data_IF_850295752235
#
_entry.id   IF_850295752235
#
_cell.length_a   1.000
_cell.length_b   1.000
_cell.length_c   1.000
_cell.angle_alpha   90.00
_cell.angle_beta   90.00
_cell.angle_gamma   90.00
#
_symmetry.space_group_name_H-M   'P 1'
#
loop_
_entity.id
_entity.type
_entity.pdbx_description
1 polymer ?
#
# COMPACT_ATOMS: atom_id res chain seq x y z
N UNK A 1 -30.38 -1.06 -16.98
CA UNK A 1 -30.38 -0.95 -17.96
C UNK A 1 -28.96 -0.48 -18.99
N UNK A 2 -28.54 -1.33 -19.25
CA UNK A 2 -26.65 -1.65 -19.90
C UNK A 2 -27.04 -0.52 -21.02
N UNK A 3 -26.37 0.60 -20.95
CA UNK A 3 -26.44 1.55 -22.29
C UNK A 3 -25.08 0.27 -23.05
N UNK A 4 -25.26 0.41 -24.56
CA UNK A 4 -24.04 0.07 -25.18
C UNK A 4 -22.64 1.00 -25.39
N UNK A 5 -21.70 0.05 -24.94
CA UNK A 5 -20.83 0.46 -25.30
C UNK A 5 -20.30 1.10 -26.40
N UNK A 6 -19.38 2.61 -26.29
CA UNK A 6 -19.56 3.48 -27.73
C UNK A 6 -17.99 3.33 -28.58
N UNK A 7 -18.30 2.93 -29.76
CA UNK A 7 -16.77 2.80 -31.31
C UNK A 7 -15.77 3.29 -30.37
N UNK A 8 -15.62 4.60 -29.93
CA UNK A 8 -14.55 5.07 -29.69
C UNK A 8 -13.25 4.46 -28.89
N UNK A 9 -13.51 3.71 -27.96
CA UNK A 9 -12.56 3.45 -26.70
C UNK A 9 -12.02 1.60 -26.95
N UNK A 10 -13.01 1.21 -29.07
CA UNK A 10 -12.38 -0.20 -28.89
C UNK A 10 -13.25 -1.56 -27.92
N UNK A 11 -14.09 -0.81 -27.15
CA UNK A 11 -14.53 -1.96 -26.05
C UNK A 11 -14.32 -1.64 -25.04
N UNK A 12 -12.92 -1.14 -24.82
CA UNK A 12 -12.60 -1.09 -23.47
C UNK A 12 -13.35 -0.76 -22.47
N UNK A 13 -13.83 -1.71 -21.23
CA UNK A 13 -14.58 -1.72 -19.64
C UNK A 13 -13.77 -0.57 -18.92
N UNK A 14 -14.65 -0.16 -17.98
CA UNK A 14 -13.89 0.38 -16.97
C UNK A 14 -12.94 -0.48 -16.49
N UNK A 15 -13.69 -1.52 -15.84
CA UNK A 15 -12.89 -2.91 -15.56
C UNK A 15 -11.42 -3.08 -15.99
N UNK A 16 -11.41 -3.03 -17.18
CA UNK A 16 -10.17 -3.27 -18.05
C UNK A 16 -9.41 -2.12 -17.85
N UNK A 17 -9.58 -1.05 -17.83
CA UNK A 17 -8.49 0.47 -16.94
C UNK A 17 -8.09 0.41 -15.78
N UNK A 18 -8.75 -0.37 -14.91
CA UNK A 18 -8.36 -0.82 -13.62
C UNK A 18 -6.99 -1.90 -13.46
N UNK A 19 -7.29 -2.89 -14.53
CA UNK A 19 -6.47 -4.05 -14.55
C UNK A 19 -5.25 -3.37 -14.62
N UNK A 20 -5.33 -2.44 -15.85
CA UNK A 20 -4.48 -2.05 -17.09
C UNK A 20 -3.34 -1.18 -15.48
N UNK A 21 -1.77 -1.03 -16.10
CA UNK A 21 -0.70 0.06 -16.25
C UNK A 21 -0.90 1.24 -17.23
N UNK A 22 -0.28 2.31 -16.88
CA UNK A 22 -0.41 3.12 -18.32
C UNK A 22 0.67 4.00 -18.24
N UNK A 23 1.25 4.47 -19.27
CA UNK A 23 2.01 5.18 -19.80
C UNK A 23 1.31 6.88 -20.19
N UNK A 24 1.14 7.50 -20.03
CA UNK A 24 0.83 8.31 -19.98
C UNK A 24 1.94 9.82 -20.27
N UNK A 25 1.62 10.90 -21.54
CA UNK A 25 2.34 11.56 -21.91
C UNK A 25 1.87 12.48 -22.72
N UNK A 26 2.94 13.72 -23.59
CA UNK A 26 2.95 14.25 -25.10
C UNK A 26 2.67 12.88 -26.03
N UNK A 27 2.42 13.67 -27.06
CA UNK A 27 2.16 12.70 -28.78
C UNK A 27 4.27 13.07 -28.86
N UNK A 28 4.35 14.45 -28.86
CA UNK A 28 6.05 14.37 -29.01
C UNK A 28 6.77 14.59 -27.23
N UNK A 29 7.70 13.43 -27.10
CA UNK A 29 8.67 13.44 -26.32
C UNK A 29 8.10 12.19 -25.28
N UNK A 30 9.17 11.88 -24.18
CA UNK A 30 9.34 11.48 -23.28
C UNK A 30 8.00 11.33 -22.14
N UNK A 31 7.07 10.23 -21.79
CA UNK A 31 6.06 10.30 -21.33
C UNK A 31 5.99 10.70 -19.81
N UNK A 32 4.99 11.73 -19.73
CA UNK A 32 5.27 12.05 -18.31
C UNK A 32 5.15 11.65 -16.72
N UNK A 33 4.63 9.93 -17.12
CA UNK A 33 4.81 9.05 -15.92
C UNK A 33 4.74 7.74 -17.37
N UNK A 34 5.13 7.01 -16.90
CA UNK A 34 5.48 5.65 -17.33
C UNK A 34 4.24 4.38 -16.80
N UNK A 35 4.11 4.52 -15.48
CA UNK A 35 3.05 3.32 -14.86
C UNK A 35 1.85 3.80 -14.29
N UNK A 36 1.37 4.82 -14.55
CA UNK A 36 0.07 5.40 -14.21
C UNK A 36 -0.89 4.31 -14.12
N UNK A 37 -1.74 4.29 -12.75
CA UNK A 37 -2.70 3.54 -12.30
C UNK A 37 -3.65 4.52 -12.03
N UNK A 38 -5.32 3.43 -12.73
CA UNK A 38 -6.26 4.27 -13.12
C UNK A 38 -6.71 3.51 -11.74
N UNK A 39 -7.26 4.15 -10.35
CA UNK A 39 -7.74 4.14 -9.47
C UNK A 39 -8.92 3.60 -9.26
N UNK A 40 -9.93 2.38 -8.28
CA UNK A 40 -11.31 2.18 -8.16
C UNK A 40 -11.97 3.37 -7.65
N UNK A 41 -11.53 4.11 -7.13
CA UNK A 41 -12.06 5.56 -6.58
C UNK A 41 -11.89 7.00 -7.72
N UNK A 42 -11.66 6.83 -8.67
CA UNK A 42 -10.99 7.58 -9.84
C UNK A 42 -10.15 8.38 -9.67
N UNK A 43 -9.50 8.48 -8.74
CA UNK A 43 -8.16 8.74 -8.49
C UNK A 43 -7.22 8.44 -9.77
N UNK A 44 -6.36 8.92 -9.95
CA UNK A 44 -4.86 8.54 -11.04
C UNK A 44 -3.76 8.15 -10.08
N UNK A 45 -3.05 7.16 -9.96
CA UNK A 45 -1.96 6.61 -8.93
C UNK A 45 -0.74 7.11 -10.00
N UNK A 46 0.02 6.66 -9.05
CA UNK A 46 1.43 6.85 -9.20
C UNK A 46 1.39 7.75 -10.21
N UNK A 47 1.08 9.36 -10.51
CA UNK A 47 0.80 10.40 -11.24
C UNK A 47 0.36 11.55 -10.33
N UNK A 48 0.91 12.49 -10.58
CA UNK A 48 0.87 14.03 -9.62
C UNK A 48 0.90 14.97 -10.28
N UNK A 49 -0.49 15.79 -11.01
CA UNK A 49 -0.61 17.05 -11.81
C UNK A 49 -1.64 17.48 -11.38
N UNK A 50 -1.49 19.15 -11.30
CA UNK A 50 -2.92 19.77 -11.28
C UNK A 50 -4.04 19.12 -12.00
N UNK A 51 -3.63 18.98 -13.56
CA UNK A 51 -4.45 19.12 -14.45
C UNK A 51 -4.97 17.58 -14.79
N UNK A 52 -4.49 16.51 -14.02
CA UNK A 52 -4.64 15.39 -14.58
C UNK A 52 -4.75 14.06 -12.54
N UNK A 53 -5.97 15.15 -11.93
CA UNK A 53 -6.20 14.59 -10.65
C UNK A 53 -7.44 12.98 -10.97
N UNK A 54 -8.29 13.18 -12.01
CA UNK A 54 -9.21 12.12 -11.66
C UNK A 54 -9.56 12.04 -13.17
N UNK A 55 -10.13 10.66 -13.21
CA UNK A 55 -10.73 9.80 -14.44
C UNK A 55 -11.58 9.01 -14.52
N UNK A 56 -12.61 9.08 -15.36
CA UNK A 56 -13.54 8.78 -15.77
C UNK A 56 -13.65 8.10 -16.72
N UNK A 57 -14.58 7.32 -16.94
CA UNK A 57 -15.12 6.61 -18.35
C UNK A 57 -16.50 7.59 -18.43
N UNK A 58 -17.16 7.84 -19.90
CA UNK A 58 -18.00 9.36 -20.03
C UNK A 58 -18.62 8.22 -21.30
N UNK A 59 -19.71 9.67 -21.82
CA UNK A 59 -20.02 8.99 -22.97
C UNK A 59 -19.25 9.58 -24.33
N UNK A 60 -18.05 10.60 -23.85
CA UNK A 60 -17.36 11.10 -25.22
C UNK A 60 -15.76 10.25 -25.07
N UNK A 61 -15.79 9.17 -23.86
CA UNK A 61 -14.63 8.46 -23.57
C UNK A 61 -14.15 8.16 -22.48
N UNK A 62 -13.15 7.96 -22.30
CA UNK A 62 -12.14 7.97 -21.24
C UNK A 62 -11.55 9.80 -20.77
N UNK A 63 -11.73 10.01 -20.19
CA UNK A 63 -11.54 11.21 -19.43
C UNK A 63 -10.93 11.62 -18.46
N UNK A 64 -9.89 12.62 -18.39
CA UNK A 64 -8.87 13.09 -17.29
C UNK A 64 -9.45 14.15 -16.58
N UNK A 65 -9.53 14.68 -15.47
CA UNK A 65 -9.72 15.66 -14.76
C UNK A 65 -9.22 16.34 -13.60
N UNK A 66 -8.97 17.64 -13.84
CA UNK A 66 -8.27 18.42 -12.64
C UNK A 66 -8.63 18.49 -11.26
N UNK A 67 -7.94 19.03 -10.25
CA UNK A 67 -8.90 19.22 -9.08
C UNK A 67 -9.95 19.93 -8.51
N UNK A 68 -10.09 20.50 -9.70
CA UNK A 68 -11.52 21.07 -9.59
C UNK A 68 -12.80 20.59 -10.50
N UNK A 69 -12.53 19.23 -10.90
CA UNK A 69 -13.43 18.23 -11.36
C UNK A 69 -13.52 18.95 -12.74
N UNK A 70 -12.54 19.48 -13.53
CA UNK A 70 -13.02 20.37 -14.91
C UNK A 70 -12.58 19.11 -15.58
N UNK A 71 -12.88 18.49 -17.22
CA UNK A 71 -12.30 18.02 -17.62
C UNK A 71 -11.23 18.69 -18.21
N UNK A 72 -10.34 17.94 -18.58
CA UNK A 72 -8.70 18.30 -19.21
C UNK A 72 -8.42 17.47 -20.30
N UNK A 73 -8.82 16.35 -20.10
CA UNK A 73 -8.38 15.40 -21.91
C UNK A 73 -9.41 14.29 -21.88
N UNK A 74 -9.65 14.51 -22.88
CA UNK A 74 -10.75 13.77 -23.96
C UNK A 74 -10.33 12.91 -24.61
N UNK A 75 -10.06 11.09 -24.02
CA UNK A 75 -9.18 10.06 -25.21
C UNK A 75 -10.67 9.78 -25.76
N UNK A 76 -10.61 10.33 -27.35
CA UNK A 76 -11.17 9.94 -28.34
C UNK A 76 -11.07 9.20 -29.79
N UNK A 77 -9.55 8.53 -29.43
CA UNK A 77 -9.08 8.10 -30.35
C UNK A 77 -8.83 6.44 -29.34
N UNK A 78 -8.39 5.49 -30.05
CA UNK A 78 -8.14 4.30 -29.66
C UNK A 78 -7.17 3.68 -30.65
N UNK A 79 -6.20 3.12 -30.50
CA UNK A 79 -5.82 2.22 -31.91
C UNK A 79 -4.82 1.00 -31.03
N UNK A 80 -4.85 -0.55 -31.63
CA UNK A 80 -3.67 -1.31 -30.93
C UNK A 80 -2.75 -1.20 -31.67
N UNK A 81 -1.49 -0.66 -31.49
CA UNK A 81 0.00 -0.53 -31.53
C UNK A 81 0.47 -2.48 -32.03
N UNK A 82 1.59 -2.14 -32.35
CA UNK A 82 2.28 -3.70 -32.33
C UNK A 82 2.19 -4.71 -31.45
N UNK A 83 1.95 -5.60 -31.28
CA UNK A 83 1.93 -6.83 -29.71
C UNK A 83 0.64 -6.33 -29.17
N UNK A 84 -0.59 -5.81 -30.18
CA UNK A 84 -1.63 -5.76 -29.72
C UNK A 84 -1.50 -4.56 -27.88
N UNK A 85 -0.57 -3.89 -28.17
CA UNK A 85 -0.50 -3.42 -27.11
C UNK A 85 -1.90 -2.08 -27.22
N UNK A 86 -3.33 -2.06 -26.49
CA UNK A 86 -3.96 -0.57 -26.31
C UNK A 86 -2.89 0.99 -26.06
N UNK A 87 -3.05 1.77 -27.34
CA UNK A 87 -3.42 3.13 -26.92
C UNK A 87 -4.49 3.67 -27.05
N UNK A 88 -5.04 4.68 -26.56
CA UNK A 88 -6.03 5.95 -26.51
C UNK A 88 -4.89 7.49 -26.71
N UNK A 89 -5.61 8.04 -27.81
CA UNK A 89 -5.19 9.46 -28.24
C UNK A 89 -5.85 10.36 -27.50
N UNK A 90 -5.65 11.66 -26.81
CA UNK A 90 -6.79 12.58 -26.73
C UNK A 90 -5.97 13.58 -26.75
N UNK A 91 -7.50 14.71 -26.97
CA UNK A 91 -7.05 15.94 -27.20
C UNK A 91 -7.18 16.81 -25.50
N UNK A 92 -6.22 17.98 -25.44
CA UNK A 92 -6.42 18.70 -24.00
C UNK A 92 -7.79 19.74 -24.48
N UNK A 93 -8.54 19.73 -23.68
CA UNK A 93 -9.56 20.62 -23.86
C UNK A 93 -9.49 21.95 -23.48
N UNK A 94 -8.97 22.30 -22.74
CA UNK A 94 -8.44 23.86 -22.88
C UNK A 94 -7.17 24.39 -24.24
N UNK A 95 -6.95 23.29 -24.93
CA UNK A 95 -5.96 23.53 -26.53
C UNK A 95 -6.04 22.76 -27.36
N UNK A 96 -7.14 22.58 -27.84
CA UNK A 96 -7.48 21.78 -28.85
C UNK A 96 -6.97 22.13 -30.14
N UNK A 97 -6.13 20.79 -30.60
CA UNK A 97 -5.36 21.07 -31.44
C UNK A 97 -4.52 19.53 -31.66
N UNK A 98 -3.94 19.39 -32.58
CA UNK A 98 -3.04 17.88 -32.87
C UNK A 98 -1.50 18.10 -32.39
N UNK A 99 -1.36 18.93 -31.76
CA UNK A 99 0.10 18.77 -30.81
C UNK A 99 0.09 19.11 -29.67
N UNK A 100 -1.63 19.71 -29.28
CA UNK A 100 -1.94 18.97 -27.69
C UNK A 100 -2.57 18.18 -27.50
N UNK A 101 -1.91 17.10 -27.87
CA UNK A 101 -2.89 15.75 -27.73
C UNK A 101 -1.74 15.10 -26.31
N UNK A 102 -2.38 14.35 -25.99
CA UNK A 102 -1.88 12.88 -24.92
C UNK A 102 -2.11 11.52 -25.62
N UNK A 103 -1.04 11.15 -25.16
CA UNK A 103 -0.87 9.47 -25.19
C UNK A 103 -1.28 8.55 -23.72
N UNK A 104 -1.78 8.03 -23.72
CA UNK A 104 -2.61 7.00 -22.52
C UNK A 104 -1.69 5.23 -23.88
N UNK A 105 -0.93 4.90 -23.14
CA UNK A 105 -0.29 3.24 -23.77
C UNK A 105 -0.34 2.34 -22.72
N UNK A 106 -1.28 1.46 -23.07
CA UNK A 106 -0.93 0.37 -22.14
C UNK A 106 0.35 -0.09 -21.87
N UNK A 107 0.79 -0.67 -20.52
CA UNK A 107 2.07 -0.72 -20.05
C UNK A 107 2.37 -2.06 -19.57
N UNK A 108 3.44 -2.48 -19.08
CA UNK A 108 3.30 -3.50 -17.91
C UNK A 108 4.16 -2.85 -17.13
N UNK A 109 3.88 -3.26 -15.98
CA UNK A 109 4.45 -2.72 -14.61
C UNK A 109 5.38 -3.75 -14.63
N UNK A 110 7.10 -3.08 -13.74
CA UNK A 110 8.33 -4.02 -14.04
C UNK A 110 7.23 -4.99 -12.68
N UNK A 111 7.03 -5.15 -11.74
CA UNK A 111 6.48 -6.24 -10.99
C UNK A 111 5.16 -6.24 -10.54
N UNK A 112 4.49 -7.11 -10.48
CA UNK A 112 2.93 -7.88 -10.11
C UNK A 112 2.69 -8.37 -9.05
N UNK A 113 1.46 -8.46 -8.57
CA UNK A 113 1.01 -9.52 -7.65
C UNK A 113 1.32 -10.52 -7.50
N UNK A 114 1.46 -11.41 -7.02
CA UNK A 114 1.66 -13.52 -6.84
C UNK A 114 1.08 -13.89 -8.14
N UNK A 115 1.05 -14.43 -9.04
CA UNK A 115 0.34 -15.17 -9.85
C UNK A 115 -0.52 -16.11 -9.09
N UNK A 116 -0.05 -17.29 -8.41
CA UNK A 116 -0.92 -18.07 -7.32
C UNK A 116 -0.29 -18.33 -5.86
N UNK A 117 -1.08 -19.52 -4.99
CA UNK A 117 -0.63 -19.66 -3.91
C UNK A 117 0.68 -20.17 -3.70
N UNK A 118 1.62 -20.68 -5.02
CA UNK A 118 2.95 -21.86 -5.15
C UNK A 118 3.59 -21.29 -3.88
N UNK A 119 4.40 -19.99 -3.74
CA UNK A 119 5.14 -19.62 -2.88
C UNK A 119 4.27 -19.13 -1.44
N UNK A 120 3.07 -19.85 -1.14
CA UNK A 120 2.51 -19.20 0.28
C UNK A 120 1.48 -20.36 0.62
N UNK A 121 1.26 -21.72 1.48
CA UNK A 121 0.66 -22.46 1.68
C UNK A 121 0.58 -22.18 2.93
N UNK A 122 -1.02 -21.98 3.58
CA UNK A 122 -1.32 -21.94 4.05
C UNK A 122 -1.74 -22.96 4.56
N UNK A 123 -1.36 -23.46 6.21
CA UNK A 123 -1.52 -24.79 6.57
C UNK A 123 -2.73 -24.46 7.72
N UNK A 124 -3.10 -23.62 8.13
CA UNK A 124 -4.14 -23.91 8.99
C UNK A 124 -5.06 -22.46 8.55
N UNK A 125 -6.34 -22.66 8.59
CA UNK A 125 -7.41 -21.55 7.73
C UNK A 125 -8.20 -21.91 9.00
N UNK A 126 -9.25 -20.35 8.83
CA UNK A 126 -9.89 -19.93 10.02
C UNK A 126 -11.09 -21.23 10.20
N UNK A 127 -11.89 -21.29 11.18
CA UNK A 127 -13.06 -21.66 11.30
C UNK A 127 -14.16 -21.65 11.40
N UNK A 128 -14.19 -19.96 11.42
CA UNK A 128 -15.15 -19.49 11.42
C UNK A 128 -14.83 -18.08 10.61
N UNK A 129 -16.66 -17.06 10.31
CA UNK A 129 -16.07 -15.83 9.22
C UNK A 129 -14.75 -15.05 10.02
N UNK A 130 -14.30 -14.20 9.05
CA UNK A 130 -12.73 -13.76 9.19
C UNK A 130 -13.39 -12.70 9.96
N UNK A 131 -12.51 -12.13 11.10
CA UNK A 131 -12.91 -10.38 11.47
C UNK A 131 -12.72 -9.54 10.50
N UNK A 132 -12.99 -8.08 10.65
CA UNK A 132 -12.43 -6.92 9.85
C UNK A 132 -11.09 -6.72 9.31
N UNK A 133 -10.43 -6.70 10.49
CA UNK A 133 -8.76 -6.59 9.99
C UNK A 133 -7.90 -7.77 10.28
N UNK A 134 -6.57 -8.02 9.73
CA UNK A 134 -6.03 -9.11 9.60
C UNK A 134 -4.54 -8.15 9.78
N UNK A 135 -3.51 -8.95 11.31
CA UNK A 135 -2.34 -8.73 10.93
C UNK A 135 -1.74 -9.98 10.53
N UNK A 136 -0.56 -9.72 9.78
CA UNK A 136 0.31 -10.67 9.34
C UNK A 136 1.80 -10.14 9.82
N UNK A 137 2.04 -11.05 10.27
CA UNK A 137 3.13 -10.84 10.78
C UNK A 137 4.33 -12.14 10.68
N UNK A 138 5.71 -11.98 9.86
CA UNK A 138 6.73 -12.49 9.88
C UNK A 138 7.09 -13.08 11.26
N UNK A 139 7.53 -14.41 11.29
CA UNK A 139 7.97 -14.79 12.91
C UNK A 139 8.60 -15.95 12.81
N UNK A 140 9.83 -15.88 13.95
CA UNK A 140 10.77 -17.05 14.18
C UNK A 140 10.38 -17.35 15.55
N UNK A 141 10.96 -18.40 16.19
CA UNK A 141 11.26 -18.79 17.62
C UNK A 141 10.94 -17.08 18.56
N UNK A 142 11.89 -16.46 18.04
CA UNK A 142 12.35 -15.20 19.02
C UNK A 142 11.54 -13.90 18.72
N UNK A 143 10.19 -14.47 18.47
CA UNK A 143 8.81 -13.32 17.70
C UNK A 143 8.32 -13.14 19.18
N UNK A 144 8.60 -12.00 19.12
CA UNK A 144 7.99 -10.79 21.03
C UNK A 144 5.99 -11.03 20.38
N UNK A 145 5.19 -11.67 19.39
CA UNK A 145 3.55 -11.61 19.58
C UNK A 145 3.32 -12.83 20.34
N UNK A 146 4.42 -13.75 20.82
CA UNK A 146 4.12 -14.75 22.10
C UNK A 146 3.91 -14.12 23.39
N UNK A 147 4.30 -12.28 23.61
CA UNK A 147 5.02 -12.07 24.59
C UNK A 147 3.46 -11.03 24.82
N UNK A 148 3.11 -10.43 24.19
CA UNK A 148 1.91 -9.06 23.77
C UNK A 148 0.85 -9.75 24.95
N UNK A 149 0.38 -8.99 25.58
CA UNK A 149 -0.20 -8.60 26.56
C UNK A 149 -2.23 -8.66 25.89
N UNK A 150 -2.09 -9.47 26.83
CA UNK A 150 -4.29 -9.54 26.44
C UNK A 150 -4.48 -9.67 27.12
N UNK A 151 -5.00 -8.23 27.10
CA UNK A 151 -5.78 -7.20 27.99
C UNK A 151 -7.03 -6.80 27.24
N UNK A 152 -7.32 -7.55 26.59
CA UNK A 152 -8.89 -7.64 25.47
C UNK A 152 -9.63 -9.00 25.53
N UNK A 153 -10.56 -8.97 25.87
CA UNK A 153 -11.86 -9.97 25.48
C UNK A 153 -11.82 -10.54 24.14
N UNK A 154 -11.17 -11.85 23.77
CA UNK A 154 -11.54 -12.34 22.34
C UNK A 154 -12.29 -12.12 21.55
N UNK A 155 -13.63 -11.96 21.99
CA UNK A 155 -15.10 -11.55 21.77
C UNK A 155 -15.46 -10.01 21.17
N UNK A 156 -14.33 -8.90 21.86
CA UNK A 156 -14.20 -8.00 21.32
C UNK A 156 -13.01 -7.44 20.64
N UNK A 157 -12.12 -8.38 20.31
CA UNK A 157 -10.57 -8.43 19.04
C UNK A 157 -11.50 -8.10 17.83
N UNK A 158 -11.16 -7.15 16.92
CA UNK A 158 -11.42 -6.74 15.80
C UNK A 158 -10.61 -7.14 14.86
N UNK A 159 -9.81 -8.09 14.84
CA UNK A 159 -8.43 -8.47 14.20
C UNK A 159 -8.21 -10.03 14.49
N UNK A 160 -7.61 -10.57 12.93
CA UNK A 160 -7.45 -11.50 13.20
C UNK A 160 -5.28 -12.05 12.80
N UNK A 161 -4.93 -12.94 13.44
CA UNK A 161 -3.58 -13.20 13.29
C UNK A 161 -3.01 -14.54 12.35
N UNK A 162 -2.35 -13.89 11.22
CA UNK A 162 -1.57 -14.59 10.50
C UNK A 162 -0.11 -14.52 10.72
N UNK A 163 0.58 -15.75 11.22
CA UNK A 163 1.49 -16.06 10.59
C UNK A 163 2.80 -16.80 9.55
N UNK A 164 3.66 -15.77 9.11
CA UNK A 164 4.16 -16.00 8.20
C UNK A 164 5.60 -16.86 8.49
N UNK A 165 5.95 -17.97 9.27
CA UNK A 165 7.00 -18.86 10.15
C UNK A 165 8.07 -19.03 9.01
N UNK A 166 9.24 -18.29 9.75
CA UNK A 166 10.87 -17.93 8.81
C UNK A 166 11.74 -18.71 9.66
N UNK A 167 11.15 -19.54 10.99
CA UNK A 167 12.36 -20.10 11.63
C UNK A 167 12.43 -21.19 11.28
N UNK A 168 13.29 -22.19 12.22
CA UNK A 168 13.22 -23.34 12.27
C UNK A 168 12.28 -24.08 11.64
N UNK A 169 11.65 -25.48 11.10
CA UNK A 169 10.36 -25.73 10.50
C UNK A 169 10.09 -26.72 11.99
N UNK A 170 10.62 -27.27 12.62
CA UNK A 170 10.53 -28.11 13.90
C UNK A 170 9.49 -27.01 15.34
N UNK A 171 10.49 -26.16 15.14
CA UNK A 171 9.39 -24.76 15.83
C UNK A 171 8.74 -24.19 15.32
N UNK A 172 7.93 -24.34 14.13
CA UNK A 172 7.00 -24.03 13.21
C UNK A 172 5.74 -24.22 14.60
N UNK A 173 4.98 -23.09 14.65
CA UNK A 173 3.56 -23.31 15.92
C UNK A 173 2.54 -24.56 15.47
N UNK A 174 2.50 -25.55 16.11
CA UNK A 174 1.63 -26.45 16.16
C UNK A 174 0.86 -27.03 17.63
N UNK A 175 -0.24 -26.41 17.78
CA UNK A 175 -1.71 -25.14 17.60
C UNK A 175 -1.16 -24.09 18.41
N UNK A 176 -0.86 -22.70 18.14
CA UNK A 176 -1.40 -21.70 18.99
C UNK A 176 -2.59 -20.60 18.28
N UNK A 177 -2.98 -20.13 19.19
CA UNK A 177 -4.22 -19.21 18.88
C UNK A 177 -3.98 -17.97 17.74
N UNK A 178 -3.45 -18.70 16.79
CA UNK A 178 -3.45 -17.98 14.72
C UNK A 178 -4.67 -18.41 14.66
N UNK A 179 -5.25 -17.77 13.66
CA UNK A 179 -6.21 -17.62 12.71
C UNK A 179 -5.99 -18.31 11.13
N UNK A 180 -4.42 -17.58 10.99
CA UNK A 180 -3.60 -18.66 9.66
C UNK A 180 -2.32 -19.03 10.01
N UNK A 181 -1.67 -20.01 9.48
CA UNK A 181 0.10 -20.24 9.58
C UNK A 181 0.50 -20.53 8.38
N UNK A 182 1.61 -19.93 8.08
CA UNK A 182 2.10 -20.52 6.83
C UNK A 182 3.48 -20.71 7.52
N UNK A 183 3.93 -22.18 6.88
CA UNK A 183 5.93 -21.93 7.01
C UNK A 183 6.07 -21.57 6.02
N UNK A 184 7.48 -20.73 5.75
CA UNK A 184 7.96 -20.44 4.68
C UNK A 184 9.52 -20.61 4.75
N UNK A 185 10.26 -21.44 3.93
CA UNK A 185 11.14 -21.43 4.09
C UNK A 185 12.66 -21.14 2.97
N UNK A 186 13.44 -20.25 3.90
CA UNK A 186 14.76 -19.56 2.47
C UNK A 186 14.49 -18.32 1.71
N UNK A 187 12.85 -18.12 2.68
CA UNK A 187 12.83 -16.75 1.60
C UNK A 187 12.35 -15.38 3.12
N UNK A 188 11.96 -14.00 3.11
CA UNK A 188 12.33 -13.13 3.93
C UNK A 188 10.63 -12.01 3.69
N UNK A 189 10.01 -11.52 5.11
CA UNK A 189 9.38 -11.05 5.03
C UNK A 189 8.58 -10.92 4.11
N UNK A 190 8.55 -9.91 3.57
CA UNK A 190 8.19 -9.39 2.20
C UNK A 190 8.06 -10.32 1.09
N UNK A 191 9.30 -11.12 0.73
CA UNK A 191 9.29 -12.09 0.03
C UNK A 191 7.87 -12.71 0.03
N UNK A 192 7.82 -13.93 1.44
CA UNK A 192 6.26 -14.41 1.94
C UNK A 192 5.08 -13.44 2.06
N UNK A 193 5.30 -12.20 2.45
CA UNK A 193 4.39 -12.12 2.24
C UNK A 193 4.10 -11.29 0.57
N UNK A 194 4.48 -11.24 -0.02
CA UNK A 194 4.35 -10.99 -1.75
C UNK A 194 3.64 -11.89 -2.18
N UNK A 195 3.99 -13.41 -1.90
CA UNK A 195 3.52 -14.39 -2.43
C UNK A 195 2.26 -14.82 -1.44
N UNK A 196 1.80 -14.68 -0.18
CA UNK A 196 1.01 -14.73 0.46
C UNK A 196 -0.59 -13.92 -0.06
N UNK A 197 0.06 -12.40 -0.85
CA UNK A 197 -1.06 -11.96 -1.71
C UNK A 197 -1.20 -12.28 -3.05
N UNK A 198 -1.58 -13.54 -2.93
CA UNK A 198 -2.06 -13.80 -4.58
C UNK A 198 -3.30 -13.42 -5.02
N UNK A 199 -3.84 -13.55 -6.73
CA UNK A 199 -4.81 -13.23 -6.90
C UNK A 199 -6.18 -14.44 -6.11
N UNK A 200 -7.26 -13.72 -5.51
CA UNK A 200 -8.22 -14.85 -5.04
C UNK A 200 -7.35 -15.45 -3.67
N UNK A 201 -6.43 -14.87 -3.38
CA UNK A 201 -5.91 -15.17 -1.47
C UNK A 201 -7.08 -14.60 -1.16
N UNK A 202 -7.44 -15.17 0.19
CA UNK A 202 -8.37 -15.25 1.82
C UNK A 202 -7.80 -13.60 2.38
N UNK A 203 -7.00 -13.27 2.54
CA UNK A 203 -6.31 -12.24 3.06
C UNK A 203 -6.73 -11.02 2.61
N UNK A 204 -7.40 -11.02 1.14
CA UNK A 204 -8.35 -9.90 0.13
C UNK A 204 -9.30 -9.47 1.40
N UNK A 205 -10.44 -10.66 1.48
CA UNK A 205 -11.34 -10.52 2.42
C UNK A 205 -11.14 -9.93 3.44
N UNK A 206 -10.33 -8.98 4.13
CA UNK A 206 -10.06 -8.00 5.02
C UNK A 206 -10.38 -6.55 4.80
N UNK A 207 -10.99 -5.98 5.54
CA UNK A 207 -10.66 -4.58 5.67
C UNK A 207 -9.20 -3.95 5.73
N UNK A 208 -9.00 -4.51 6.38
CA UNK A 208 -7.18 -3.91 6.59
C UNK A 208 -6.56 -5.00 6.85
N UNK A 209 -5.07 -4.69 6.38
CA UNK A 209 -4.20 -5.56 6.42
C UNK A 209 -2.85 -4.71 7.00
N UNK A 210 -2.67 -5.44 8.30
CA UNK A 210 -1.05 -4.49 8.83
C UNK A 210 -0.18 -5.78 9.33
N UNK A 211 1.18 -5.34 8.60
CA UNK A 211 2.33 -6.21 8.31
C UNK A 211 3.32 -5.87 8.91
N UNK A 212 3.87 -6.37 10.32
CA UNK A 212 4.76 -6.42 11.00
C UNK A 212 5.77 -7.29 10.91
N UNK A 213 6.88 -6.54 11.94
CA UNK A 213 8.08 -7.48 12.10
C UNK A 213 8.04 -8.05 12.72
N UNK A 214 8.59 -9.47 13.71
CA UNK A 214 8.81 -10.12 14.50
C UNK A 214 9.25 -9.62 15.97
N UNK A 215 10.00 -8.61 16.22
CA UNK A 215 10.19 -7.65 17.23
C UNK A 215 9.50 -6.60 17.80
N UNK A 216 8.51 -6.37 17.36
CA UNK A 216 7.13 -5.36 17.89
C UNK A 216 6.90 -5.89 19.12
N UNK A 217 7.02 -5.34 19.92
CA UNK A 217 5.93 -5.28 21.33
C UNK A 217 4.94 -4.19 21.63
N UNK A 218 3.61 -4.92 21.87
CA UNK A 218 2.39 -4.47 21.89
C UNK A 218 1.30 -5.09 22.71
N UNK A 219 0.26 -4.05 22.84
CA UNK A 219 -1.15 -5.09 23.34
C UNK A 219 -2.32 -5.56 22.52
N UNK A 220 -3.06 -6.50 23.03
CA UNK A 220 -4.17 -6.41 22.13
C UNK A 220 -4.86 -5.25 22.16
N UNK A 221 -5.41 -4.71 23.82
CA UNK A 221 -6.13 -3.65 23.11
C UNK A 221 -5.52 -2.23 22.41
N UNK A 222 -4.37 -2.21 21.93
CA UNK A 222 -3.50 -1.36 21.39
C UNK A 222 -4.26 -1.57 19.99
N UNK A 223 -3.57 -2.81 19.63
CA UNK A 223 -3.91 -3.27 17.66
C UNK A 223 -5.52 -3.01 17.79
N UNK A 224 -6.45 -3.31 18.76
CA UNK A 224 -8.02 -3.16 18.59
C UNK A 224 -8.15 -1.77 18.09
N UNK A 225 -7.46 -0.98 18.71
CA UNK A 225 -8.23 0.70 19.10
C UNK A 225 -7.12 1.38 17.62
N UNK A 226 -6.36 1.17 17.71
CA UNK A 226 -5.19 1.00 16.26
C UNK A 226 -6.35 1.13 15.19
N UNK A 227 -7.13 -0.33 15.19
CA UNK A 227 -7.54 -0.34 13.71
C UNK A 227 -9.18 0.65 13.62
N UNK A 228 -9.66 0.53 15.14
CA UNK A 228 -10.42 1.44 15.14
C UNK A 228 -10.08 3.17 14.12
N UNK A 229 -9.05 3.49 15.07
CA UNK A 229 -8.59 4.97 14.59
C UNK A 229 -8.55 4.86 13.11
N UNK A 230 -7.89 3.58 12.67
CA UNK A 230 -8.04 3.64 10.90
C UNK A 230 -8.99 4.03 10.41
N UNK A 231 -10.04 3.03 10.97
CA UNK A 231 -11.28 3.28 10.29
C UNK A 231 -12.11 4.64 10.48
N UNK A 232 -11.97 5.03 11.90
CA UNK A 232 -12.91 6.23 11.86
C UNK A 232 -11.88 7.32 11.21
N UNK A 233 -11.33 7.83 10.94
CA UNK A 233 -10.34 8.76 10.27
C UNK A 233 -10.43 8.48 8.95
N UNK A 234 -10.98 7.32 8.19
CA UNK A 234 -10.66 6.50 6.75
C UNK A 234 -9.17 6.70 6.39
N UNK A 235 -8.52 6.47 7.23
CA UNK A 235 -6.77 6.30 7.04
C UNK A 235 -6.86 4.89 5.72
N UNK A 236 -6.06 4.93 4.65
CA UNK A 236 -5.97 4.44 3.71
C UNK A 236 -4.67 3.14 3.78
N UNK A 237 -3.11 4.12 4.49
CA UNK A 237 -2.20 3.25 5.05
C UNK A 237 -1.90 4.08 6.28
N UNK A 238 -1.39 3.14 7.40
CA UNK A 238 -1.01 3.96 8.69
C UNK A 238 -0.15 2.60 9.87
N UNK A 239 0.67 3.89 10.17
CA UNK A 239 1.47 2.76 11.37
C UNK A 239 0.95 3.41 13.02
N UNK A 240 1.21 2.61 13.84
CA UNK A 240 1.41 3.12 15.30
C UNK A 240 2.62 4.28 15.38
N UNK A 241 2.59 4.89 16.29
CA UNK A 241 3.93 5.83 16.64
C UNK A 241 4.92 4.05 17.36
N UNK A 242 5.90 5.06 17.36
CA UNK A 242 6.79 4.11 18.28
C UNK A 242 7.43 5.29 19.77
N UNK A 243 7.78 4.02 20.56
CA UNK A 243 7.95 5.11 22.18
C UNK A 243 9.23 5.40 21.82
N UNK A 244 9.42 6.25 22.46
CA UNK A 244 10.54 6.96 22.78
C UNK A 244 11.80 7.04 22.92
N UNK A 245 12.00 5.48 23.80
CA UNK A 245 12.84 4.44 24.37
C UNK A 245 13.10 3.37 23.43
N UNK A 246 12.49 3.35 21.99
CA UNK A 246 13.00 2.29 21.44
C UNK A 246 13.71 2.50 20.52
N UNK A 247 14.01 1.43 19.82
CA UNK A 247 15.08 1.71 18.49
C UNK A 247 14.17 2.30 17.15
N UNK A 248 14.69 3.24 17.29
CA UNK A 248 14.13 4.68 16.26
C UNK A 248 14.58 5.13 14.92
N UNK A 249 14.41 4.50 13.70
CA UNK A 249 15.32 4.76 12.67
C UNK A 249 14.98 6.32 11.70
N UNK A 250 13.58 6.63 11.73
CA UNK A 250 13.01 7.21 11.48
C UNK A 250 12.76 8.35 12.48
N UNK A 251 13.07 9.44 12.22
CA UNK A 251 12.41 10.21 13.82
C UNK A 251 11.28 10.92 13.41
N UNK A 252 10.68 10.72 12.40
CA UNK A 252 9.20 11.26 12.69
C UNK A 252 8.28 10.24 13.12
N UNK A 253 8.72 8.56 13.15
CA UNK A 253 8.07 8.04 14.06
C UNK A 253 7.75 7.89 15.16
N UNK A 254 8.56 8.22 16.07
CA UNK A 254 8.77 8.66 17.27
C UNK A 254 7.23 9.48 17.66
N UNK A 255 6.45 8.60 18.65
CA UNK A 255 5.29 8.83 19.82
C UNK A 255 5.88 10.92 20.11
N UNK A 256 4.38 11.86 19.59
CA UNK A 256 4.58 13.03 19.81
C UNK A 256 3.12 13.02 21.20
N UNK A 257 4.06 14.04 22.06
CA UNK A 257 2.44 13.68 23.51
C UNK A 257 1.92 14.83 22.60
N UNK A 258 0.47 14.62 23.25
CA UNK A 258 -1.25 15.80 22.95
C UNK A 258 -1.28 15.42 21.76
N UNK A 259 -0.95 14.36 20.78
CA UNK A 259 -1.36 14.42 19.44
C UNK A 259 -2.16 13.27 19.21
N UNK A 260 -2.93 12.85 18.40
CA UNK A 260 -4.18 11.86 18.24
C UNK A 260 -2.83 11.06 17.00
N UNK A 261 -3.09 11.78 16.05
CA UNK A 261 -1.90 11.66 14.78
C UNK A 261 -1.46 12.59 14.16
N UNK A 262 -0.92 12.29 13.13
CA UNK A 262 0.20 13.08 12.25
C UNK A 262 -0.16 12.71 10.66
N UNK A 263 -0.51 13.46 9.90
CA UNK A 263 -0.71 13.36 8.43
C UNK A 263 0.68 13.30 7.82
N UNK A 264 1.14 12.32 7.00
CA UNK A 264 2.51 12.24 6.82
C UNK A 264 2.31 11.20 5.15
N UNK A 265 3.55 11.91 4.39
CA UNK A 265 4.13 10.93 3.56
C UNK A 265 4.88 9.73 3.58
N UNK A 266 4.83 9.22 5.23
CA UNK A 266 5.99 8.46 5.45
C UNK A 266 5.44 7.25 6.01
N UNK A 267 5.70 6.22 6.38
CA UNK A 267 4.86 4.86 7.21
C UNK A 267 6.19 3.92 6.77
N UNK A 268 6.64 3.22 7.80
CA UNK A 268 7.87 2.75 8.19
C UNK A 268 7.29 0.89 7.63
N UNK A 269 8.23 0.40 6.76
CA UNK A 269 7.92 -1.08 6.53
C UNK A 269 7.95 -1.78 7.58
N UNK A 270 8.01 -1.83 8.96
CA UNK A 270 8.39 -2.27 10.01
C UNK A 270 6.68 -2.45 10.42
N UNK A 271 5.49 -2.01 10.49
CA UNK A 271 4.15 -1.91 10.92
C UNK A 271 3.41 -1.19 10.29
N UNK A 272 3.63 -1.13 9.17
CA UNK A 272 1.98 -0.60 7.82
C UNK A 272 1.41 -1.38 8.31
N UNK A 273 0.18 -0.46 8.24
CA UNK A 273 -1.35 -0.76 8.04
C UNK A 273 -1.80 -0.58 6.47
N UNK A 274 -2.62 -1.22 6.04
CA UNK A 274 -3.27 -0.99 4.77
C UNK A 274 -4.87 -0.87 4.65
N UNK A 275 -5.34 -0.31 3.79
CA UNK A 275 -6.46 -1.43 3.14
C UNK A 275 -6.42 -2.10 2.35
N UNK A 276 -7.12 -3.17 2.43
CA UNK A 276 -6.84 -3.57 0.87
C UNK A 276 -6.85 -3.55 -0.39
N UNK A 277 -7.47 -2.47 -0.69
CA UNK A 277 -7.38 -1.69 -1.75
C UNK A 277 -5.78 -0.98 -2.27
N UNK A 278 -5.31 -0.53 -0.71
CA UNK A 278 -4.30 0.03 -0.90
C UNK A 278 -3.19 -0.52 -1.07
N UNK A 279 -2.95 -1.55 -0.14
CA UNK A 279 -1.80 -2.75 -0.52
C UNK A 279 -1.97 -3.27 -2.08
N UNK A 280 -3.17 -3.50 -2.31
CA UNK A 280 -3.19 -4.30 -3.66
C UNK A 280 -2.19 -3.30 -4.81
N UNK A 281 -2.61 -1.99 -4.60
CA UNK A 281 -1.86 -1.44 -5.34
C UNK A 281 -0.23 -1.17 -5.33
N UNK A 282 -0.24 -1.37 -3.38
CA UNK A 282 1.79 -1.16 -2.90
C UNK A 282 2.41 -2.60 -2.99
N UNK A 283 1.95 -3.85 -3.21
CA UNK A 283 2.44 -5.01 -2.55
C UNK A 283 2.93 -5.37 -3.89
N UNK A 284 2.88 -5.31 -5.02
CA UNK A 284 4.09 -5.50 -5.83
C UNK A 284 5.40 -4.94 -6.15
N UNK A 285 5.30 -3.82 -5.48
CA UNK A 285 7.11 -3.22 -5.04
C UNK A 285 7.75 -4.32 -4.39
N UNK A 286 7.04 -5.24 -3.41
CA UNK A 286 7.67 -6.17 -2.67
C UNK A 286 8.09 -7.72 -3.72
N UNK A 287 7.66 -7.57 -5.01
CA UNK A 287 8.07 -8.58 -5.76
C UNK A 287 9.55 -8.62 -5.73
N UNK A 288 10.41 -10.10 -5.43
CA UNK A 288 11.78 -9.98 -5.63
C UNK A 288 12.71 -9.52 -4.62
N UNK A 289 11.84 -8.36 -3.26
CA UNK A 289 12.74 -7.91 -2.29
C UNK A 289 12.83 -8.91 -1.05
N UNK A 290 14.33 -8.86 -1.10
CA UNK A 290 15.38 -9.89 0.06
C UNK A 290 14.91 -8.85 0.94
N UNK A 291 15.12 -7.89 1.42
CA UNK A 291 15.40 -7.08 2.46
C UNK A 291 14.41 -5.96 2.56
N UNK A 292 13.29 -5.49 1.72
CA UNK A 292 12.51 -4.63 1.82
C UNK A 292 12.95 -3.47 1.80
N UNK A 293 14.24 -2.90 1.56
CA UNK A 293 14.34 -1.54 1.23
C UNK A 293 13.76 -0.51 0.67
N UNK A 294 13.51 0.36 0.79
CA UNK A 294 13.10 1.54 -0.36
C UNK A 294 11.29 1.44 -0.31
N UNK A 295 10.61 0.44 -0.16
CA UNK A 295 9.30 0.27 -0.22
C UNK A 295 8.60 0.93 0.43
N UNK A 296 8.75 1.65 1.52
CA UNK A 296 8.77 2.67 2.48
C UNK A 296 8.10 4.35 1.89
N UNK A 297 9.47 4.18 0.98
CA UNK A 297 9.31 5.92 0.03
C UNK A 297 8.72 5.39 -0.96
N UNK A 298 7.89 4.12 -1.39
CA UNK A 298 7.17 4.02 -2.64
C UNK A 298 5.85 3.68 -2.46
N UNK A 299 5.52 3.34 -1.09
CA UNK A 299 3.85 3.96 -1.19
C UNK A 299 2.96 5.05 -0.87
N UNK A 300 3.60 6.13 -0.70
CA UNK A 300 2.84 7.49 -0.75
C UNK A 300 2.89 7.75 -2.78
N UNK A 301 3.45 7.36 -3.29
CA UNK A 301 3.57 8.05 -4.65
C UNK A 301 2.92 7.43 -5.13
N UNK A 302 2.89 5.66 -5.09
CA UNK A 302 1.92 4.76 -5.41
C UNK A 302 -0.05 5.46 -5.01
N UNK A 303 0.20 5.58 -3.55
CA UNK A 303 -0.78 5.83 -3.43
C UNK A 303 -1.17 7.80 -3.75
N UNK A 304 -0.53 8.21 -3.98
CA UNK A 304 -0.88 9.59 -4.54
C UNK A 304 -0.53 10.92 -3.22
N UNK A 305 0.15 10.02 -2.40
CA UNK A 305 0.22 11.03 -0.92
C UNK A 305 -1.10 12.13 -0.68
N UNK A 306 -1.92 10.70 -0.34
CA UNK A 306 -3.08 11.66 0.19
C UNK A 306 -2.74 12.60 1.73
N UNK A 307 -2.91 13.79 1.65
CA UNK A 307 -2.46 14.47 2.61
C UNK A 307 -2.92 14.36 3.75
N UNK A 308 -4.69 13.75 3.73
CA UNK A 308 -5.10 13.43 4.98
C UNK A 308 -5.30 11.76 5.29
N UNK A 309 -5.04 11.07 4.51
CA UNK A 309 -5.01 9.13 4.67
C UNK A 309 -3.68 8.32 4.94
N UNK A 310 -2.70 8.70 4.73
CA UNK A 310 -1.10 8.68 5.40
C UNK A 310 -1.20 9.00 6.93
N UNK A 311 -1.17 8.34 7.71
CA UNK A 311 -0.67 8.74 9.16
C UNK A 311 -0.05 7.86 10.13
N UNK A 312 0.67 8.46 10.92
CA UNK A 312 1.41 8.19 11.98
C UNK A 312 0.87 7.97 13.20
N UNK A 313 -0.12 6.79 13.95
CA UNK A 313 -1.18 7.23 14.95
C UNK A 313 -0.39 7.48 16.45
N UNK A 314 0.00 8.85 17.08
CA UNK A 314 0.79 8.64 18.44
C UNK A 314 -0.06 8.78 19.56
N UNK A 315 -1.63 8.59 19.35
CA UNK A 315 -2.51 7.56 20.29
C UNK A 315 -2.10 6.79 21.09
N UNK A 316 -1.36 5.40 20.32
CA UNK A 316 -1.06 4.45 20.10
C UNK A 316 0.34 4.19 19.79
N UNK A 317 1.47 3.71 20.87
CA UNK A 317 3.01 3.55 21.10
C UNK A 317 3.34 2.41 20.91
N UNK A 318 3.61 1.72 20.06
CA UNK A 318 4.90 0.54 19.99
C UNK A 318 6.06 0.42 20.37
N UNK A 319 6.79 -0.51 20.50
CA UNK A 319 8.08 -0.81 20.86
C UNK A 319 8.75 -1.55 19.69
N UNK A 320 10.11 -1.04 18.83
CA UNK A 320 10.61 -1.64 18.14
C UNK A 320 11.73 -2.22 19.35
N UNK A 321 12.05 -3.42 19.20
CA UNK A 321 13.26 -3.79 20.58
C UNK A 321 14.28 -4.39 19.72
N UNK A 322 15.03 -4.52 18.42
CA UNK A 322 16.39 -4.60 17.89
C UNK A 322 16.52 -3.49 17.45
N UNK A 323 17.87 -2.99 17.08
CA UNK A 323 18.30 -2.08 16.06
C UNK A 323 18.50 -2.40 14.78
N UNK A 324 18.24 -1.63 13.72
CA UNK A 324 19.02 -1.97 12.22
C UNK A 324 19.93 -2.71 12.20
N UNK A 325 19.92 -3.65 10.92
CA UNK A 325 21.15 -3.94 10.40
C UNK A 325 22.02 -5.47 11.40
N UNK A 326 21.08 -5.57 12.47
CA UNK A 326 21.68 -6.38 13.12
C UNK A 326 21.73 -8.24 12.59
N UNK A 327 21.18 -8.11 11.55
CA UNK A 327 19.97 -9.56 11.26
C UNK A 327 20.10 -9.39 9.31
N UNK A 328 21.28 -8.38 8.83
CA UNK A 328 21.42 -8.16 7.42
C UNK A 328 22.59 -7.20 6.76
N UNK A 329 22.80 -7.28 6.23
CA UNK A 329 24.20 -6.86 5.15
C UNK A 329 23.55 -5.50 4.61
N UNK A 330 24.50 -4.16 4.96
CA UNK A 330 23.70 -3.23 4.66
C UNK A 330 24.14 -2.70 3.19
N UNK A 331 24.76 -2.90 2.82
CA UNK A 331 25.36 -2.75 1.35
C UNK A 331 24.32 -3.27 0.23
N UNK A 332 24.14 -4.51 0.75
CA UNK A 332 22.78 -5.01 -0.06
C UNK A 332 21.82 -4.84 -0.40
N UNK A 333 21.37 -4.06 1.02
CA UNK A 333 20.35 -3.27 1.20
C UNK A 333 19.93 -2.05 0.19
N UNK A 334 20.90 -1.27 0.92
CA UNK A 334 21.04 -0.04 0.07
C UNK A 334 21.30 -0.36 -1.60
N UNK A 335 22.13 -1.55 -2.04
CA UNK A 335 21.79 -1.65 -3.25
C UNK A 335 20.56 -2.11 -3.97
N UNK A 336 19.34 -3.00 -3.18
CA UNK A 336 18.01 -3.50 -3.04
C UNK A 336 17.29 -1.82 -3.56
N UNK A 337 17.65 -1.03 -2.48
CA UNK A 337 16.83 0.13 -2.26
C UNK A 337 16.63 0.86 -3.50
N UNK A 338 18.25 1.18 -4.19
CA UNK A 338 18.46 1.78 -5.26
C UNK A 338 18.11 1.39 -6.83
N UNK A 339 18.25 -0.63 -6.56
CA UNK A 339 17.38 -0.86 -7.89
C UNK A 339 15.71 -0.55 -8.09
N UNK A 340 15.34 -0.83 -6.63
CA UNK A 340 14.06 -0.51 -6.55
C UNK A 340 13.23 0.95 -7.38
N UNK A 341 14.68 1.98 -6.22
CA UNK A 341 13.92 3.25 -7.23
C UNK A 341 14.27 3.73 -8.63
N UNK A 342 15.21 3.11 -8.88
CA UNK A 342 15.92 2.96 -10.45
C UNK A 342 14.55 2.50 -11.52
N UNK A 343 13.55 1.17 -11.06
CA UNK A 343 12.90 0.24 -11.64
C UNK A 343 11.43 1.62 -11.57
N UNK A 344 10.87 2.34 -10.47
CA UNK A 344 9.82 2.98 -10.18
C UNK A 344 10.71 4.10 -10.77
N UNK A 345 11.45 4.66 -11.50
CA UNK A 345 11.71 5.91 -12.09
C UNK A 345 11.75 7.03 -10.58
N UNK A 346 12.37 7.24 -9.91
CA UNK A 346 11.81 7.62 -8.55
C UNK A 346 13.11 8.59 -8.25
N UNK A 347 12.94 10.24 -8.45
CA UNK A 347 14.09 11.24 -8.37
C UNK A 347 14.47 11.31 -6.83
N UNK A 348 15.35 11.65 -6.84
CA UNK A 348 15.99 12.02 -5.33
C UNK A 348 15.25 12.75 -4.40
N UNK A 349 14.51 13.83 -5.31
CA UNK A 349 14.04 14.80 -4.46
C UNK A 349 12.75 14.36 -3.72
N UNK A 350 12.06 12.94 -4.23
CA UNK A 350 10.68 12.70 -3.89
C UNK A 350 11.21 11.23 -2.67
N UNK A 351 12.10 11.64 -1.78
CA UNK A 351 12.03 10.97 -0.74
C UNK A 351 12.06 11.70 0.33
N UNK A 352 11.44 13.29 0.44
CA UNK A 352 11.69 14.22 1.47
C UNK A 352 10.44 13.79 2.07
N UNK A 353 10.73 13.71 3.58
CA UNK A 353 9.40 13.19 4.54
C UNK A 353 8.72 14.71 4.85
N UNK A 354 7.41 14.50 4.60
CA UNK A 354 7.14 15.59 4.65
C UNK A 354 5.73 15.63 5.34
N UNK A 355 5.34 16.40 6.76
CA UNK A 355 4.01 16.22 7.58
C UNK A 355 3.20 17.26 6.94
N UNK A 356 2.00 16.55 6.95
CA UNK A 356 0.29 17.75 6.38
C UNK A 356 -0.50 18.49 7.51
N UNK A 357 -0.07 18.38 8.82
CA UNK A 357 -0.44 18.57 9.89
C UNK A 357 -0.94 17.20 10.88
N UNK A 358 -2.25 17.70 11.61
CA UNK A 358 -2.80 16.46 12.18
C UNK A 358 -3.85 16.45 13.54
N UNK A 359 -4.22 15.70 13.83
CA UNK A 359 -5.27 15.68 15.17
C UNK A 359 -4.94 15.79 15.96
N UNK A 360 -4.97 16.40 17.28
CA UNK A 360 -4.30 16.76 18.11
C UNK A 360 -5.16 16.19 19.65
N UNK A 361 -5.02 15.55 20.47
CA UNK A 361 -5.79 15.39 21.40
C UNK A 361 -6.62 16.58 22.26
N UNK A 362 -7.58 16.39 22.49
CA UNK A 362 -8.42 17.64 23.28
C UNK A 362 -7.74 17.09 24.76
N UNK A 363 -7.70 19.16 24.78
CA UNK A 363 -6.77 19.73 26.35
C UNK A 363 -8.17 18.93 27.18
N UNK A 364 -7.04 18.19 28.14
CA UNK A 364 -7.86 17.12 29.32
C UNK A 364 -8.58 18.84 30.12
N UNK A 365 -9.89 18.31 29.71
CA UNK A 365 -10.23 19.29 30.74
C UNK A 365 -9.86 19.45 32.25
N UNK A 366 -9.44 20.23 32.60
CA UNK A 366 -8.51 20.30 34.03
C UNK A 366 -10.02 20.20 34.54
N UNK A 367 -9.80 19.03 35.76
CA UNK A 367 -10.95 18.89 36.46
C UNK A 367 -10.97 20.50 37.64
N UNK A 368 -12.45 20.62 37.63
CA UNK A 368 -12.79 21.26 38.33
C UNK A 368 -13.30 20.34 39.61
#
# INVERSE_FOLDING_TARGET
>A
MTKAFQPGLGGFTRAAFLQGSWSFGPVSGPPYQYYLKLLPDERIGNYFHPNETYWRVTDEGLVFFNQADEATTIFDQYRLLKNNIPQFSGYQVAHPGPEARHLLTATTEPRRIAPGPENFRIDKYLTRPPRRNLVIMGANEKSLHHLWTRDLRDEDRNWDLAISFYGEPQNYPSPGPVEYASLQTGVRKWTAIHAAMYEGSPFWDYERIMIMDDDIMTSWRDLNYFFELCRDYGLILAQPSLRQDCFITHPITAQRPNSVMRFTNFIEAMAPCFTAAALRICIPCAENSYYGFGIDHIWPRLLRIPANKMAIIDAIAINHTRPLATTYRLDGAKAEEAELLRQYKMQASLRDITEFGGVMMAPAMAAR
#
